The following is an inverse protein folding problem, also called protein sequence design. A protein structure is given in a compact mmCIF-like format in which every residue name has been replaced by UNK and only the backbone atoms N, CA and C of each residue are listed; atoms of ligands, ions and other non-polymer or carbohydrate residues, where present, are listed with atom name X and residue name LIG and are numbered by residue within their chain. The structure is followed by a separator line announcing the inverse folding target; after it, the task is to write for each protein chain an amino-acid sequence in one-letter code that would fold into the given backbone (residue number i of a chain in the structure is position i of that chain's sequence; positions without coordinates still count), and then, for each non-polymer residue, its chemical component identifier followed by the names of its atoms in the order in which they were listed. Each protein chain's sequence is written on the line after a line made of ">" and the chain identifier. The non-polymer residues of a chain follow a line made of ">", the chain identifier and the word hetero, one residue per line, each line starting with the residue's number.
data_IF_691635816824
#
_entry.id   IF_691635816824
#
_cell.length_a   1.000
_cell.length_b   1.000
_cell.length_c   1.000
_cell.angle_alpha   90.00
_cell.angle_beta   90.00
_cell.angle_gamma   90.00
#
_symmetry.space_group_name_H-M   'P 1'
#
loop_
_entity.id
_entity.type
_entity.pdbx_description
1 polymer ?
2 non-polymer ?
3 water ?
#
# COMPACT_ATOMS: atom_id res chain seq x y z
N UNK A 1 4.73 -21.78 20.54
CA UNK A 1 5.55 -20.69 19.94
C UNK A 1 5.69 -19.49 20.88
N UNK A 2 6.21 -18.38 20.36
CA UNK A 2 6.66 -17.29 21.24
C UNK A 2 5.55 -16.31 21.63
N UNK A 3 4.46 -16.26 20.88
CA UNK A 3 3.42 -15.27 21.12
C UNK A 3 2.07 -15.96 21.23
N UNK A 4 1.24 -15.44 22.14
CA UNK A 4 -0.06 -16.03 22.42
C UNK A 4 -1.06 -15.69 21.32
N UNK A 5 -2.16 -16.44 21.29
CA UNK A 5 -3.27 -16.11 20.41
C UNK A 5 -3.71 -14.65 20.61
N UNK A 6 -3.83 -14.22 21.87
CA UNK A 6 -4.31 -12.87 22.12
C UNK A 6 -3.32 -11.83 21.60
N UNK A 7 -2.02 -12.12 21.69
CA UNK A 7 -1.02 -11.18 21.18
C UNK A 7 -1.12 -11.07 19.65
N UNK A 8 -1.38 -12.18 18.96
CA UNK A 8 -1.60 -12.11 17.53
C UNK A 8 -2.85 -11.31 17.20
N UNK A 9 -3.93 -11.53 17.95
CA UNK A 9 -5.14 -10.74 17.74
C UNK A 9 -4.84 -9.25 17.91
N UNK A 10 -4.11 -8.90 18.97
CA UNK A 10 -3.75 -7.50 19.18
C UNK A 10 -2.99 -6.93 18.00
N UNK A 11 -2.01 -7.69 17.48
CA UNK A 11 -1.22 -7.23 16.35
C UNK A 11 -2.01 -7.13 15.05
N UNK A 12 -3.15 -7.81 14.97
CA UNK A 12 -3.92 -7.87 13.74
C UNK A 12 -4.84 -6.66 13.55
N UNK A 13 -4.94 -5.78 14.54
CA UNK A 13 -5.90 -4.68 14.47
C UNK A 13 -5.28 -3.49 13.75
N UNK A 14 -6.09 -2.77 12.99
CA UNK A 14 -5.60 -1.51 12.40
C UNK A 14 -5.32 -0.51 13.51
N UNK A 15 -4.26 0.27 13.33
CA UNK A 15 -3.87 1.28 14.31
C UNK A 15 -4.33 2.63 13.78
N UNK A 16 -3.59 3.21 12.85
CA UNK A 16 -4.04 4.44 12.20
C UNK A 16 -5.12 4.14 11.17
N UNK A 17 -6.17 4.96 11.14
CA UNK A 17 -7.21 4.78 10.15
C UNK A 17 -7.74 6.13 9.70
N UNK A 18 -8.56 6.11 8.65
CA UNK A 18 -9.17 7.34 8.13
C UNK A 18 -10.19 7.95 9.09
N UNK A 19 -10.58 7.25 10.15
CA UNK A 19 -11.43 7.86 11.18
C UNK A 19 -10.63 8.80 12.09
N UNK A 20 -9.30 8.73 12.07
CA UNK A 20 -8.51 9.52 12.99
C UNK A 20 -8.63 11.00 12.66
N UNK A 21 -8.84 11.83 13.69
CA UNK A 21 -8.97 13.27 13.49
C UNK A 21 -7.77 13.84 12.74
N UNK A 22 -6.55 13.42 13.10
CA UNK A 22 -5.38 14.00 12.45
C UNK A 22 -5.26 13.57 10.99
N UNK A 23 -5.83 12.43 10.62
CA UNK A 23 -5.87 12.04 9.22
C UNK A 23 -6.90 12.87 8.46
N UNK A 24 -8.10 13.01 9.03
CA UNK A 24 -9.11 13.87 8.43
C UNK A 24 -8.59 15.28 8.21
N UNK A 25 -7.88 15.82 9.21
CA UNK A 25 -7.37 17.18 9.11
C UNK A 25 -6.36 17.30 7.97
N UNK A 26 -5.47 16.32 7.85
CA UNK A 26 -4.49 16.35 6.76
C UNK A 26 -5.20 16.35 5.41
N UNK A 27 -6.14 15.43 5.21
CA UNK A 27 -6.84 15.34 3.93
C UNK A 27 -7.60 16.65 3.64
N UNK A 28 -8.32 17.16 4.64
CA UNK A 28 -9.07 18.40 4.45
C UNK A 28 -8.15 19.55 4.03
N UNK A 29 -7.06 19.75 4.76
CA UNK A 29 -6.19 20.90 4.51
C UNK A 29 -5.49 20.77 3.16
N UNK A 30 -4.98 19.56 2.86
CA UNK A 30 -4.25 19.39 1.60
C UNK A 30 -5.19 19.49 0.42
N UNK A 31 -6.40 18.94 0.55
CA UNK A 31 -7.38 19.04 -0.53
C UNK A 31 -7.66 20.50 -0.86
N UNK A 32 -7.86 21.33 0.17
CA UNK A 32 -8.14 22.73 -0.08
C UNK A 32 -6.99 23.42 -0.81
N UNK A 33 -5.75 23.10 -0.42
CA UNK A 33 -4.59 23.71 -1.08
C UNK A 33 -4.51 23.30 -2.55
N UNK A 34 -4.79 22.03 -2.84
CA UNK A 34 -4.73 21.56 -4.22
C UNK A 34 -5.87 22.12 -5.04
N UNK A 35 -7.09 22.15 -4.49
CA UNK A 35 -8.23 22.65 -5.24
C UNK A 35 -8.05 24.13 -5.57
N UNK A 36 -7.37 24.87 -4.71
CA UNK A 36 -7.18 26.30 -4.99
C UNK A 36 -6.45 26.51 -6.31
N UNK A 37 -5.57 25.57 -6.69
CA UNK A 37 -4.87 25.69 -7.96
C UNK A 37 -5.54 24.93 -9.11
N UNK A 38 -6.02 23.72 -8.85
CA UNK A 38 -6.43 22.80 -9.91
C UNK A 38 -7.94 22.72 -10.08
N UNK A 39 -8.72 23.18 -9.10
CA UNK A 39 -10.16 23.09 -9.23
C UNK A 39 -10.61 21.66 -9.46
N UNK A 40 -11.56 21.51 -10.39
CA UNK A 40 -12.13 20.20 -10.70
C UNK A 40 -11.35 19.45 -11.77
N UNK A 41 -10.17 19.93 -12.14
CA UNK A 41 -9.37 19.23 -13.13
C UNK A 41 -8.62 18.02 -12.55
N UNK A 42 -8.75 17.78 -11.25
CA UNK A 42 -8.12 16.62 -10.61
C UNK A 42 -9.16 15.82 -9.84
N UNK A 43 -8.91 14.53 -9.74
CA UNK A 43 -9.56 13.66 -8.77
C UNK A 43 -8.59 13.42 -7.62
N UNK A 44 -9.07 13.58 -6.39
CA UNK A 44 -8.28 13.30 -5.20
C UNK A 44 -8.84 12.06 -4.51
N UNK A 45 -7.94 11.12 -4.17
CA UNK A 45 -8.34 9.88 -3.54
C UNK A 45 -7.14 9.33 -2.78
N UNK A 46 -7.38 8.29 -1.99
CA UNK A 46 -6.32 7.69 -1.20
C UNK A 46 -5.84 6.38 -1.82
N UNK A 47 -4.56 6.09 -1.62
CA UNK A 47 -4.03 4.75 -1.86
C UNK A 47 -3.17 4.34 -0.68
N UNK A 48 -2.57 3.16 -0.77
CA UNK A 48 -1.73 2.71 0.31
C UNK A 48 -2.51 2.32 1.55
N UNK A 49 -1.80 2.35 2.69
CA UNK A 49 -2.28 1.64 3.86
C UNK A 49 -3.55 2.26 4.45
N UNK A 50 -3.76 3.57 4.32
CA UNK A 50 -5.01 4.13 4.81
C UNK A 50 -6.18 3.70 3.95
N UNK A 51 -5.96 3.58 2.65
CA UNK A 51 -7.00 3.14 1.73
C UNK A 51 -7.36 1.67 1.96
N UNK A 52 -6.35 0.83 2.08
CA UNK A 52 -6.54 -0.60 2.25
C UNK A 52 -6.71 -1.02 3.70
N UNK A 53 -6.62 -0.07 4.64
CA UNK A 53 -6.80 -0.30 6.07
C UNK A 53 -5.79 -1.31 6.62
N UNK A 54 -4.52 -1.10 6.28
CA UNK A 54 -3.47 -2.00 6.74
C UNK A 54 -2.40 -1.31 7.58
N UNK A 55 -2.72 -0.18 8.21
CA UNK A 55 -1.75 0.52 9.05
C UNK A 55 -1.55 -0.22 10.37
N UNK A 56 -0.30 -0.37 10.79
CA UNK A 56 0.00 -1.00 12.07
C UNK A 56 0.80 -0.08 12.98
N UNK A 57 0.95 1.18 12.62
CA UNK A 57 1.67 2.14 13.44
C UNK A 57 0.79 3.35 13.73
N UNK A 58 1.10 4.01 14.84
CA UNK A 58 0.38 5.21 15.23
C UNK A 58 0.80 6.39 14.37
N UNK A 59 -0.16 7.26 14.06
CA UNK A 59 0.12 8.53 13.40
C UNK A 59 0.86 8.34 12.07
N UNK A 60 0.45 7.33 11.31
CA UNK A 60 1.16 7.00 10.08
C UNK A 60 0.90 8.05 8.99
N UNK A 61 1.86 8.14 8.07
CA UNK A 61 1.70 9.03 6.92
C UNK A 61 0.63 8.48 5.97
N UNK A 62 -0.13 9.39 5.33
CA UNK A 62 -1.20 9.03 4.40
C UNK A 62 -0.76 9.34 2.98
N UNK A 63 -1.15 8.47 2.05
CA UNK A 63 -0.85 8.64 0.62
C UNK A 63 -2.07 9.26 -0.05
N UNK A 64 -1.95 10.54 -0.43
CA UNK A 64 -3.03 11.26 -1.11
C UNK A 64 -2.70 11.36 -2.59
N UNK A 65 -3.49 10.73 -3.43
CA UNK A 65 -3.27 10.76 -4.87
C UNK A 65 -4.02 11.93 -5.48
N UNK A 66 -3.33 12.70 -6.32
CA UNK A 66 -3.96 13.80 -7.05
C UNK A 66 -3.84 13.48 -8.53
N UNK A 67 -4.91 12.94 -9.12
CA UNK A 67 -4.91 12.52 -10.52
C UNK A 67 -5.38 13.67 -11.39
N UNK A 68 -4.47 14.22 -12.18
CA UNK A 68 -4.82 15.27 -13.15
C UNK A 68 -5.45 14.57 -14.34
N UNK A 69 -6.74 14.81 -14.57
CA UNK A 69 -7.47 13.96 -15.49
C UNK A 69 -8.53 14.72 -16.28
N UNK A 70 -8.35 16.02 -16.43
CA UNK A 70 -9.29 16.85 -17.18
C UNK A 70 -9.56 16.28 -18.57
N UNK A 71 -8.57 15.63 -19.20
CA UNK A 71 -8.77 15.12 -20.54
C UNK A 71 -9.69 13.90 -20.57
N UNK A 72 -9.75 13.16 -19.48
CA UNK A 72 -10.53 11.93 -19.38
C UNK A 72 -11.83 12.11 -18.61
N UNK A 73 -11.81 13.00 -17.60
CA UNK A 73 -12.99 13.31 -16.79
C UNK A 73 -13.16 14.82 -16.79
N UNK A 74 -13.60 15.38 -17.92
CA UNK A 74 -13.71 16.84 -18.04
C UNK A 74 -14.85 17.42 -17.21
N UNK A 75 -14.82 18.75 -17.11
CA UNK A 75 -15.84 19.48 -16.35
C UNK A 75 -17.15 19.47 -17.12
N UNK A 76 -18.17 18.86 -16.53
CA UNK A 76 -19.46 18.79 -17.17
C UNK A 76 -20.14 20.16 -17.07
N UNK A 96 0.84 19.62 -21.46
CA UNK A 96 1.04 19.51 -20.01
C UNK A 96 1.78 18.22 -19.65
N UNK A 97 3.08 18.33 -19.40
CA UNK A 97 3.90 17.17 -19.11
C UNK A 97 4.00 16.98 -17.60
N UNK A 98 4.54 15.83 -17.20
CA UNK A 98 4.52 15.50 -15.79
C UNK A 98 5.40 16.43 -14.97
N UNK A 99 6.55 16.85 -15.53
CA UNK A 99 7.42 17.75 -14.78
C UNK A 99 6.67 19.02 -14.39
N UNK A 100 5.87 19.57 -15.30
CA UNK A 100 5.08 20.75 -14.99
C UNK A 100 4.03 20.45 -13.94
N UNK A 101 3.35 19.30 -14.05
CA UNK A 101 2.34 18.92 -13.07
C UNK A 101 2.94 18.85 -11.68
N UNK A 102 4.09 18.19 -11.55
CA UNK A 102 4.67 17.98 -10.23
C UNK A 102 5.16 19.29 -9.65
N UNK A 103 5.74 20.15 -10.48
CA UNK A 103 6.17 21.46 -10.02
C UNK A 103 4.98 22.31 -9.59
N UNK A 104 3.87 22.27 -10.35
CA UNK A 104 2.69 23.03 -9.98
C UNK A 104 2.07 22.50 -8.68
N UNK A 105 2.12 21.17 -8.49
CA UNK A 105 1.61 20.58 -7.25
C UNK A 105 2.46 21.04 -6.06
N UNK A 106 3.79 21.03 -6.22
CA UNK A 106 4.66 21.48 -5.15
C UNK A 106 4.38 22.94 -4.80
N UNK A 107 4.17 23.77 -5.82
CA UNK A 107 3.87 25.18 -5.61
C UNK A 107 2.56 25.37 -4.87
N UNK A 108 1.50 24.65 -5.29
CA UNK A 108 0.22 24.78 -4.62
C UNK A 108 0.33 24.44 -3.14
N UNK A 109 1.09 23.39 -2.82
CA UNK A 109 1.27 22.99 -1.44
C UNK A 109 2.14 23.98 -0.68
N UNK A 110 3.24 24.44 -1.29
CA UNK A 110 4.12 25.36 -0.58
C UNK A 110 3.42 26.70 -0.30
N UNK A 111 2.51 27.14 -1.17
CA UNK A 111 1.80 28.39 -0.91
C UNK A 111 1.04 28.33 0.41
N UNK A 112 0.62 27.14 0.84
CA UNK A 112 -0.17 26.97 2.05
C UNK A 112 0.66 26.47 3.21
N UNK A 113 1.48 25.43 2.99
CA UNK A 113 2.20 24.76 4.07
C UNK A 113 3.66 25.18 4.16
N UNK A 114 4.10 26.11 3.31
CA UNK A 114 5.43 26.68 3.30
C UNK A 114 6.51 25.69 3.68
N UNK A 115 7.18 25.89 4.82
CA UNK A 115 8.39 25.10 5.11
C UNK A 115 8.12 23.62 5.41
N UNK A 116 6.85 23.21 5.56
CA UNK A 116 6.54 21.80 5.76
C UNK A 116 6.61 20.99 4.48
N UNK A 117 6.80 21.64 3.32
CA UNK A 117 6.75 20.94 2.04
C UNK A 117 8.16 20.53 1.63
N UNK A 118 8.31 19.26 1.24
CA UNK A 118 9.58 18.73 0.76
C UNK A 118 9.33 17.89 -0.47
N UNK A 119 10.00 18.21 -1.57
CA UNK A 119 9.90 17.38 -2.76
C UNK A 119 10.67 16.09 -2.56
N UNK A 120 10.05 14.96 -2.92
CA UNK A 120 10.66 13.65 -2.82
C UNK A 120 10.69 13.01 -4.22
N UNK A 121 11.34 11.85 -4.29
CA UNK A 121 11.54 11.19 -5.58
C UNK A 121 10.21 10.84 -6.26
N UNK A 122 9.22 10.39 -5.48
CA UNK A 122 7.97 9.90 -6.06
C UNK A 122 6.74 10.64 -5.56
N UNK A 123 6.90 11.73 -4.82
CA UNK A 123 5.77 12.45 -4.27
C UNK A 123 6.25 13.82 -3.80
N UNK A 124 5.29 14.63 -3.35
CA UNK A 124 5.56 15.84 -2.58
C UNK A 124 5.13 15.56 -1.14
N UNK A 125 6.08 15.64 -0.20
CA UNK A 125 5.75 15.40 1.21
C UNK A 125 5.29 16.70 1.87
N UNK A 126 4.19 16.62 2.60
CA UNK A 126 3.72 17.71 3.45
C UNK A 126 3.84 17.22 4.89
N UNK A 127 4.85 17.69 5.60
CA UNK A 127 5.06 17.25 6.97
C UNK A 127 3.93 17.71 7.88
N UNK A 128 3.54 16.84 8.79
CA UNK A 128 2.44 17.11 9.69
C UNK A 128 2.86 17.94 10.88
N UNK A 129 1.97 17.99 11.86
CA UNK A 129 2.18 18.77 13.06
C UNK A 129 1.29 18.22 14.16
N UNK A 130 1.06 19.01 15.22
CA UNK A 130 0.30 18.52 16.36
C UNK A 130 -1.11 18.10 15.97
N UNK A 131 -1.67 18.66 14.91
CA UNK A 131 -3.07 18.45 14.57
C UNK A 131 -3.28 17.75 13.23
N UNK A 132 -2.22 17.31 12.57
CA UNK A 132 -2.42 16.61 11.30
C UNK A 132 -1.24 15.67 11.06
N UNK A 133 -1.55 14.52 10.44
CA UNK A 133 -0.50 13.59 10.05
C UNK A 133 0.26 14.13 8.84
N UNK A 134 1.45 13.58 8.63
CA UNK A 134 2.20 13.81 7.42
C UNK A 134 1.49 13.16 6.24
N UNK A 135 1.56 13.82 5.10
CA UNK A 135 0.98 13.30 3.86
C UNK A 135 2.00 13.26 2.74
N UNK A 136 1.94 12.19 1.96
CA UNK A 136 2.67 12.11 0.69
C UNK A 136 1.64 12.36 -0.41
N UNK A 137 1.81 13.48 -1.12
CA UNK A 137 0.90 13.84 -2.20
C UNK A 137 1.50 13.33 -3.50
N UNK A 138 0.72 12.56 -4.24
CA UNK A 138 1.21 11.86 -5.42
C UNK A 138 0.51 12.40 -6.65
N UNK A 139 1.05 13.41 -7.31
CA UNK A 139 0.47 13.82 -8.60
C UNK A 139 0.66 12.72 -9.63
N UNK A 140 -0.33 12.58 -10.51
CA UNK A 140 -0.28 11.52 -11.51
C UNK A 140 -1.27 11.80 -12.63
N UNK A 141 -1.18 10.97 -13.67
CA UNK A 141 -2.07 10.98 -14.81
C UNK A 141 -2.85 9.67 -14.88
N UNK A 142 -3.92 9.69 -15.68
CA UNK A 142 -4.65 8.47 -16.02
C UNK A 142 -3.74 7.55 -16.84
N UNK A 143 -3.85 6.25 -16.58
CA UNK A 143 -3.08 5.21 -17.25
C UNK A 143 -4.04 4.15 -17.74
N UNK A 144 -3.89 3.74 -19.00
CA UNK A 144 -4.62 2.59 -19.53
C UNK A 144 -3.62 1.58 -20.09
N UNK A 145 -3.75 0.33 -19.67
CA UNK A 145 -2.85 -0.72 -20.13
C UNK A 145 -3.62 -2.02 -20.32
N UNK A 146 -3.25 -2.77 -21.34
CA UNK A 146 -3.84 -4.06 -21.57
C UNK A 146 -3.27 -5.09 -20.61
N UNK A 147 -4.16 -5.84 -19.97
CA UNK A 147 -3.79 -6.95 -19.11
C UNK A 147 -3.94 -8.24 -19.90
N UNK A 148 -2.82 -8.95 -20.10
CA UNK A 148 -2.93 -10.28 -20.71
C UNK A 148 -3.54 -11.28 -19.75
N UNK A 149 -3.37 -11.07 -18.43
CA UNK A 149 -3.96 -11.99 -17.45
C UNK A 149 -5.48 -12.02 -17.59
N UNK A 150 -6.11 -10.85 -17.74
CA UNK A 150 -7.55 -10.77 -17.87
C UNK A 150 -8.01 -10.45 -19.29
N UNK A 151 -7.10 -10.27 -20.23
CA UNK A 151 -7.44 -9.97 -21.63
C UNK A 151 -8.41 -8.79 -21.71
N UNK A 152 -8.10 -7.74 -20.97
CA UNK A 152 -8.89 -6.51 -21.00
C UNK A 152 -7.96 -5.33 -20.80
N UNK A 153 -8.41 -4.16 -21.26
CA UNK A 153 -7.74 -2.91 -20.92
C UNK A 153 -8.13 -2.50 -19.51
N UNK A 154 -7.14 -2.15 -18.70
CA UNK A 154 -7.34 -1.76 -17.32
C UNK A 154 -6.92 -0.30 -17.12
N UNK A 155 -7.68 0.43 -16.30
CA UNK A 155 -7.36 1.81 -16.00
C UNK A 155 -6.76 1.94 -14.61
N UNK A 156 -5.65 2.65 -14.50
CA UNK A 156 -5.04 2.98 -13.25
C UNK A 156 -4.41 4.36 -13.35
N UNK A 157 -3.26 4.53 -12.72
CA UNK A 157 -2.58 5.81 -12.69
C UNK A 157 -1.11 5.60 -13.04
N UNK A 158 -0.48 6.68 -13.51
CA UNK A 158 0.95 6.66 -13.80
C UNK A 158 1.57 7.99 -13.38
N UNK A 159 2.82 7.89 -12.91
CA UNK A 159 3.60 9.07 -12.63
C UNK A 159 5.06 8.72 -12.84
N UNK A 160 5.93 9.74 -12.77
CA UNK A 160 7.34 9.55 -13.01
C UNK A 160 8.14 9.98 -11.78
N UNK A 161 9.11 9.16 -11.40
CA UNK A 161 9.98 9.53 -10.29
C UNK A 161 11.04 10.51 -10.78
N UNK A 162 11.63 11.24 -9.83
CA UNK A 162 12.70 12.17 -10.20
C UNK A 162 13.91 11.44 -10.78
N UNK A 163 14.13 10.16 -10.46
CA UNK A 163 15.18 9.39 -11.12
C UNK A 163 14.68 8.66 -12.37
N UNK A 164 13.55 9.11 -12.93
CA UNK A 164 13.10 8.86 -14.30
C UNK A 164 12.35 7.55 -14.50
N UNK A 165 11.91 6.92 -13.42
CA UNK A 165 11.13 5.69 -13.56
C UNK A 165 9.68 6.02 -13.86
N UNK A 166 9.07 5.24 -14.72
CA UNK A 166 7.63 5.26 -14.92
C UNK A 166 7.00 4.35 -13.87
N UNK A 167 6.22 4.94 -12.97
CA UNK A 167 5.56 4.20 -11.90
C UNK A 167 4.09 4.05 -12.27
N UNK A 168 3.59 2.81 -12.27
CA UNK A 168 2.20 2.52 -12.61
C UNK A 168 1.55 1.83 -11.43
N UNK A 169 0.27 2.14 -11.21
CA UNK A 169 -0.47 1.64 -10.06
C UNK A 169 -1.92 1.42 -10.47
N UNK A 170 -2.54 0.42 -9.85
CA UNK A 170 -3.97 0.12 -10.04
C UNK A 170 -4.64 0.07 -8.67
N UNK A 171 -4.73 1.24 -8.02
CA UNK A 171 -5.18 1.25 -6.62
C UNK A 171 -6.62 0.85 -6.46
N UNK A 172 -7.49 1.11 -7.44
CA UNK A 172 -8.90 0.76 -7.27
C UNK A 172 -9.08 -0.74 -7.26
N UNK A 173 -8.44 -1.42 -8.21
CA UNK A 173 -8.56 -2.87 -8.31
C UNK A 173 -7.87 -3.55 -7.12
N UNK A 174 -6.73 -3.00 -6.70
CA UNK A 174 -6.09 -3.47 -5.47
C UNK A 174 -7.04 -3.36 -4.29
N UNK A 175 -7.64 -2.19 -4.11
CA UNK A 175 -8.57 -2.00 -3.00
C UNK A 175 -9.73 -3.00 -3.05
N UNK A 176 -10.39 -3.09 -4.20
CA UNK A 176 -11.60 -3.89 -4.29
C UNK A 176 -11.31 -5.37 -4.12
N UNK A 177 -10.25 -5.87 -4.75
CA UNK A 177 -9.93 -7.29 -4.64
C UNK A 177 -9.49 -7.67 -3.23
N UNK A 178 -8.74 -6.79 -2.57
CA UNK A 178 -8.31 -7.08 -1.23
C UNK A 178 -9.47 -7.06 -0.25
N UNK A 179 -10.40 -6.11 -0.45
CA UNK A 179 -11.61 -6.07 0.39
C UNK A 179 -12.43 -7.33 0.19
N UNK A 180 -12.60 -7.75 -1.07
CA UNK A 180 -13.35 -8.97 -1.33
C UNK A 180 -12.71 -10.16 -0.63
N UNK A 181 -11.39 -10.29 -0.71
CA UNK A 181 -10.75 -11.45 -0.11
C UNK A 181 -10.92 -11.45 1.41
N UNK A 182 -10.77 -10.28 2.05
CA UNK A 182 -10.92 -10.27 3.50
C UNK A 182 -12.36 -10.57 3.87
N UNK A 183 -13.31 -10.17 3.03
CA UNK A 183 -14.71 -10.48 3.31
C UNK A 183 -15.01 -11.96 3.17
N UNK A 184 -14.19 -12.69 2.40
CA UNK A 184 -14.36 -14.12 2.22
C UNK A 184 -13.55 -14.98 3.18
N UNK A 185 -12.67 -14.39 3.97
CA UNK A 185 -11.75 -15.15 4.81
C UNK A 185 -11.95 -14.85 6.29
N UNK A 186 -13.20 -14.58 6.70
CA UNK A 186 -13.50 -14.28 8.10
C UNK A 186 -12.72 -13.06 8.58
N UNK A 187 -12.43 -12.14 7.66
CA UNK A 187 -11.68 -10.91 7.91
C UNK A 187 -10.22 -11.19 8.22
N UNK A 188 -9.76 -12.42 7.99
CA UNK A 188 -8.39 -12.76 8.36
C UNK A 188 -7.35 -12.37 7.31
N UNK A 189 -7.74 -12.14 6.04
CA UNK A 189 -6.73 -11.76 5.06
C UNK A 189 -5.97 -10.52 5.52
N UNK A 190 -6.69 -9.44 5.80
CA UNK A 190 -5.98 -8.21 6.17
C UNK A 190 -5.42 -8.30 7.58
N UNK A 191 -6.04 -9.08 8.45
CA UNK A 191 -5.50 -9.27 9.79
C UNK A 191 -4.15 -9.97 9.73
N UNK A 192 -3.98 -10.93 8.81
CA UNK A 192 -2.68 -11.58 8.64
C UNK A 192 -1.68 -10.64 8.00
N UNK A 193 -2.11 -9.84 7.04
CA UNK A 193 -1.21 -8.82 6.50
C UNK A 193 -0.69 -7.94 7.63
N UNK A 194 -1.59 -7.47 8.49
CA UNK A 194 -1.17 -6.56 9.56
C UNK A 194 -0.18 -7.23 10.51
N UNK A 195 -0.44 -8.50 10.89
CA UNK A 195 0.52 -9.21 11.75
C UNK A 195 1.89 -9.27 11.10
N UNK A 196 1.93 -9.63 9.81
CA UNK A 196 3.22 -9.73 9.14
C UNK A 196 3.90 -8.37 9.00
N UNK A 197 3.12 -7.29 8.85
CA UNK A 197 3.72 -5.96 8.85
C UNK A 197 4.33 -5.64 10.21
N UNK A 198 3.65 -6.04 11.29
CA UNK A 198 4.21 -5.84 12.63
C UNK A 198 5.53 -6.58 12.75
N UNK A 199 5.56 -7.85 12.31
CA UNK A 199 6.81 -8.62 12.39
C UNK A 199 7.89 -7.98 11.53
N UNK A 200 7.54 -7.48 10.34
CA UNK A 200 8.50 -6.79 9.48
C UNK A 200 9.14 -5.62 10.21
N UNK A 201 8.32 -4.76 10.82
CA UNK A 201 8.88 -3.60 11.52
C UNK A 201 9.77 -4.02 12.69
N UNK A 202 9.41 -5.10 13.40
CA UNK A 202 10.25 -5.58 14.49
C UNK A 202 11.58 -6.10 13.99
N UNK A 203 11.55 -6.89 12.91
CA UNK A 203 12.79 -7.41 12.32
C UNK A 203 13.68 -6.28 11.81
N UNK A 204 13.09 -5.22 11.25
CA UNK A 204 13.87 -4.06 10.81
C UNK A 204 14.49 -3.34 12.01
N UNK A 205 13.68 -3.11 13.04
CA UNK A 205 14.19 -2.42 14.23
C UNK A 205 15.29 -3.22 14.89
N UNK A 206 15.23 -4.54 14.84
CA UNK A 206 16.25 -5.40 15.43
C UNK A 206 17.48 -5.55 14.54
N UNK A 207 17.45 -5.01 13.33
CA UNK A 207 18.56 -5.16 12.42
C UNK A 207 18.66 -6.51 11.77
N UNK A 208 17.57 -7.28 11.77
CA UNK A 208 17.62 -8.63 11.23
C UNK A 208 17.40 -8.67 9.73
N UNK A 209 16.69 -7.69 9.17
CA UNK A 209 16.48 -7.58 7.73
C UNK A 209 16.61 -6.11 7.37
N UNK A 210 16.89 -5.87 6.09
CA UNK A 210 16.94 -4.52 5.56
C UNK A 210 15.54 -3.91 5.54
N UNK A 211 15.50 -2.58 5.65
CA UNK A 211 14.21 -1.89 5.71
C UNK A 211 13.45 -1.95 4.39
N UNK A 212 14.08 -2.43 3.31
CA UNK A 212 13.42 -2.54 2.03
C UNK A 212 13.38 -3.97 1.50
N UNK A 213 13.62 -4.97 2.35
CA UNK A 213 13.52 -6.35 1.90
C UNK A 213 12.13 -6.62 1.34
N UNK A 214 11.11 -6.20 2.08
CA UNK A 214 9.73 -6.26 1.62
C UNK A 214 9.10 -4.88 1.79
N UNK A 215 7.91 -4.73 1.27
CA UNK A 215 7.09 -3.53 1.42
C UNK A 215 5.69 -3.97 1.82
N UNK A 216 4.87 -3.01 2.28
CA UNK A 216 3.47 -3.31 2.57
C UNK A 216 2.79 -3.92 1.35
N UNK A 217 2.99 -3.29 0.18
CA UNK A 217 2.42 -3.81 -1.06
C UNK A 217 2.84 -5.27 -1.30
N UNK A 218 4.13 -5.55 -1.15
CA UNK A 218 4.63 -6.91 -1.38
C UNK A 218 3.97 -7.90 -0.43
N UNK A 219 3.91 -7.56 0.87
CA UNK A 219 3.26 -8.44 1.85
C UNK A 219 1.79 -8.65 1.48
N UNK A 220 1.09 -7.57 1.13
CA UNK A 220 -0.31 -7.68 0.77
C UNK A 220 -0.51 -8.63 -0.41
N UNK A 221 0.39 -8.55 -1.41
CA UNK A 221 0.27 -9.46 -2.56
C UNK A 221 0.59 -10.89 -2.19
N UNK A 222 1.63 -11.11 -1.36
CA UNK A 222 1.97 -12.48 -0.98
C UNK A 222 0.80 -13.16 -0.28
N UNK A 223 0.23 -12.50 0.75
CA UNK A 223 -0.86 -13.11 1.49
C UNK A 223 -2.09 -13.27 0.61
N UNK A 224 -2.28 -12.38 -0.36
CA UNK A 224 -3.44 -12.45 -1.24
C UNK A 224 -3.47 -13.76 -2.01
N UNK A 225 -2.29 -14.31 -2.33
CA UNK A 225 -2.23 -15.53 -3.13
C UNK A 225 -2.35 -16.80 -2.30
N UNK A 226 -2.47 -16.69 -0.98
CA UNK A 226 -2.77 -17.86 -0.16
C UNK A 226 -4.25 -18.22 -0.34
N UNK A 227 -4.58 -19.47 -0.67
CA UNK A 227 -5.99 -19.80 -0.92
C UNK A 227 -6.88 -19.53 0.28
N UNK A 228 -8.13 -19.13 -0.02
CA UNK A 228 -9.07 -18.79 1.04
C UNK A 228 -9.24 -19.89 2.08
N UNK A 229 -9.12 -21.16 1.66
CA UNK A 229 -9.37 -22.25 2.60
C UNK A 229 -8.23 -22.45 3.60
N UNK A 230 -7.18 -21.62 3.55
CA UNK A 230 -6.13 -21.66 4.57
C UNK A 230 -6.44 -20.76 5.76
N UNK A 231 -7.47 -19.91 5.65
CA UNK A 231 -7.82 -18.98 6.70
C UNK A 231 -8.89 -19.61 7.58
N UNK A 232 -8.58 -19.80 8.86
CA UNK A 232 -9.39 -20.62 9.76
C UNK A 232 -10.10 -19.70 10.73
N UNK A 233 -11.42 -19.68 10.67
CA UNK A 233 -12.21 -18.82 11.53
C UNK A 233 -11.84 -19.04 12.99
N UNK A 234 -11.51 -17.94 13.67
CA UNK A 234 -11.27 -17.99 15.10
C UNK A 234 -9.96 -18.61 15.53
N UNK A 235 -9.05 -18.89 14.59
CA UNK A 235 -7.76 -19.49 14.96
C UNK A 235 -6.64 -18.70 14.29
N UNK A 236 -6.20 -17.64 14.97
CA UNK A 236 -5.17 -16.78 14.42
C UNK A 236 -3.84 -17.50 14.36
N UNK A 237 -3.50 -18.29 15.40
CA UNK A 237 -2.22 -18.96 15.45
C UNK A 237 -2.07 -19.93 14.28
N UNK A 238 -3.10 -20.77 14.05
CA UNK A 238 -2.98 -21.74 12.97
C UNK A 238 -3.12 -21.09 11.59
N UNK A 239 -3.94 -20.05 11.47
CA UNK A 239 -4.05 -19.34 10.20
C UNK A 239 -2.70 -18.75 9.81
N UNK A 240 -2.04 -18.08 10.76
CA UNK A 240 -0.74 -17.48 10.48
C UNK A 240 0.28 -18.54 10.13
N UNK A 241 0.26 -19.68 10.82
CA UNK A 241 1.14 -20.79 10.44
C UNK A 241 0.86 -21.21 9.00
N UNK A 242 -0.43 -21.37 8.64
CA UNK A 242 -0.78 -21.77 7.28
C UNK A 242 -0.27 -20.76 6.26
N UNK A 243 -0.43 -19.48 6.55
CA UNK A 243 -0.03 -18.42 5.60
C UNK A 243 1.47 -18.50 5.36
N UNK A 244 2.25 -18.56 6.45
CA UNK A 244 3.72 -18.54 6.31
C UNK A 244 4.18 -19.79 5.57
N UNK A 245 3.66 -20.96 5.96
CA UNK A 245 4.08 -22.20 5.31
C UNK A 245 3.72 -22.18 3.82
N UNK A 246 2.53 -21.72 3.49
CA UNK A 246 2.10 -21.72 2.10
C UNK A 246 2.97 -20.80 1.24
N UNK A 247 3.22 -19.57 1.68
CA UNK A 247 4.06 -18.66 0.89
C UNK A 247 5.46 -19.23 0.76
N UNK A 248 6.03 -19.71 1.87
CA UNK A 248 7.38 -20.27 1.88
C UNK A 248 7.49 -21.40 0.87
N UNK A 249 6.55 -22.35 0.92
CA UNK A 249 6.61 -23.47 -0.01
C UNK A 249 6.38 -22.99 -1.44
N UNK A 250 5.44 -22.06 -1.65
CA UNK A 250 5.20 -21.54 -2.99
C UNK A 250 6.45 -20.88 -3.58
N UNK A 251 7.23 -20.18 -2.76
CA UNK A 251 8.43 -19.54 -3.27
C UNK A 251 9.48 -20.58 -3.67
N UNK A 252 9.63 -21.63 -2.86
CA UNK A 252 10.55 -22.70 -3.24
C UNK A 252 10.09 -23.37 -4.53
N UNK A 253 8.79 -23.31 -4.80
CA UNK A 253 8.18 -23.98 -5.94
C UNK A 253 7.87 -23.03 -7.09
N UNK A 254 8.46 -21.84 -7.10
CA UNK A 254 8.48 -21.01 -8.32
C UNK A 254 7.07 -20.60 -8.72
N UNK A 255 6.24 -20.29 -7.72
CA UNK A 255 4.82 -20.05 -7.97
C UNK A 255 4.59 -18.75 -8.74
N UNK A 256 3.54 -18.76 -9.55
CA UNK A 256 3.12 -17.58 -10.32
C UNK A 256 2.04 -16.84 -9.54
N UNK A 257 2.48 -15.94 -8.68
CA UNK A 257 1.57 -15.11 -7.90
C UNK A 257 1.10 -13.92 -8.71
N UNK A 258 -0.13 -13.47 -8.46
CA UNK A 258 -0.61 -12.23 -9.06
C UNK A 258 -0.47 -11.08 -8.06
N UNK A 259 -0.47 -9.86 -8.58
CA UNK A 259 -0.72 -8.72 -7.70
C UNK A 259 -2.16 -8.82 -7.22
N UNK A 260 -2.47 -8.07 -6.16
CA UNK A 260 -3.85 -8.06 -5.66
C UNK A 260 -4.82 -7.62 -6.74
N UNK A 261 -4.37 -6.76 -7.66
CA UNK A 261 -5.24 -6.26 -8.71
C UNK A 261 -5.65 -7.34 -9.70
N UNK A 262 -4.99 -8.50 -9.69
CA UNK A 262 -5.28 -9.64 -10.56
C UNK A 262 -5.13 -9.31 -12.04
N UNK A 263 -4.46 -8.21 -12.35
CA UNK A 263 -4.21 -7.80 -13.73
C UNK A 263 -2.80 -8.09 -14.19
N UNK A 264 -1.84 -8.19 -13.27
CA UNK A 264 -0.44 -8.34 -13.59
C UNK A 264 0.20 -9.31 -12.60
N UNK A 265 1.30 -9.91 -13.04
CA UNK A 265 2.04 -10.86 -12.22
C UNK A 265 2.84 -10.16 -11.13
N UNK A 266 2.90 -10.77 -9.95
CA UNK A 266 3.71 -10.20 -8.88
C UNK A 266 5.19 -10.24 -9.23
N UNK A 267 5.65 -11.34 -9.78
CA UNK A 267 7.06 -11.51 -10.12
C UNK A 267 7.29 -11.27 -11.62
N UNK A 268 6.80 -10.13 -12.09
CA UNK A 268 6.97 -9.73 -13.47
C UNK A 268 8.36 -9.19 -13.70
N UNK A 269 8.78 -9.17 -14.97
CA UNK A 269 10.11 -8.64 -15.27
C UNK A 269 10.18 -7.13 -15.10
N UNK A 270 9.07 -6.46 -14.79
CA UNK A 270 9.12 -5.03 -14.46
C UNK A 270 9.45 -4.80 -12.99
N UNK A 271 9.42 -5.84 -12.16
CA UNK A 271 9.55 -5.68 -10.71
C UNK A 271 10.86 -6.25 -10.21
N UNK A 272 11.66 -5.47 -9.47
CA UNK A 272 12.93 -6.03 -8.98
C UNK A 272 12.79 -6.97 -7.77
N UNK A 273 11.66 -7.00 -7.07
CA UNK A 273 11.53 -7.92 -5.94
C UNK A 273 11.38 -9.35 -6.47
N UNK A 274 11.92 -10.30 -5.72
CA UNK A 274 12.03 -11.66 -6.17
C UNK A 274 11.37 -12.64 -5.20
N UNK A 275 11.14 -13.85 -5.70
CA UNK A 275 10.66 -14.91 -4.83
C UNK A 275 11.63 -15.19 -3.68
N UNK A 276 12.93 -15.01 -3.92
CA UNK A 276 13.91 -15.20 -2.86
C UNK A 276 13.73 -14.19 -1.74
N UNK A 277 13.38 -12.94 -2.08
CA UNK A 277 13.06 -11.97 -1.05
C UNK A 277 11.93 -12.46 -0.17
N UNK A 278 10.86 -12.97 -0.81
CA UNK A 278 9.72 -13.47 -0.05
C UNK A 278 10.09 -14.70 0.78
N UNK A 279 10.88 -15.62 0.20
CA UNK A 279 11.31 -16.82 0.93
C UNK A 279 12.10 -16.44 2.17
N UNK A 280 13.06 -15.53 2.01
CA UNK A 280 13.87 -15.11 3.14
C UNK A 280 13.04 -14.43 4.22
N UNK A 281 12.11 -13.58 3.80
CA UNK A 281 11.23 -12.91 4.76
C UNK A 281 10.39 -13.92 5.54
N UNK A 282 9.79 -14.89 4.84
CA UNK A 282 8.98 -15.88 5.51
C UNK A 282 9.80 -16.62 6.56
N UNK A 283 11.05 -16.95 6.21
CA UNK A 283 11.92 -17.66 7.15
C UNK A 283 12.18 -16.82 8.40
N UNK A 284 12.48 -15.54 8.21
CA UNK A 284 12.72 -14.68 9.37
C UNK A 284 11.46 -14.56 10.23
N UNK A 285 10.29 -14.49 9.60
CA UNK A 285 9.03 -14.43 10.34
C UNK A 285 8.82 -15.71 11.14
N UNK A 286 9.00 -16.86 10.48
CA UNK A 286 8.86 -18.15 11.17
C UNK A 286 9.76 -18.22 12.39
N UNK A 287 11.01 -17.79 12.24
CA UNK A 287 11.96 -17.88 13.35
C UNK A 287 11.61 -16.90 14.45
N UNK A 288 11.20 -15.68 14.09
CA UNK A 288 10.84 -14.68 15.10
C UNK A 288 9.62 -15.13 15.90
N UNK A 289 8.62 -15.69 15.22
CA UNK A 289 7.38 -16.10 15.88
C UNK A 289 7.56 -17.37 16.69
N UNK A 290 8.53 -18.21 16.33
CA UNK A 290 8.81 -19.39 17.13
C UNK A 290 7.94 -20.59 16.86
N UNK A 291 7.40 -20.69 15.65
CA UNK A 291 6.66 -21.87 15.25
C UNK A 291 7.54 -23.12 15.26
X LIG B 1 -11.90 -2.89 11.11
X LIG B 1 -12.25 -3.07 12.56
X LIG B 1 -11.39 -1.48 10.85
X LIG B 1 -13.11 -3.16 10.24
X LIG B 1 -10.69 -3.92 10.68
X LIG B 1 -10.81 -5.50 10.25
X LIG B 1 -9.72 -6.22 11.03
X LIG B 1 -12.19 -6.05 10.58
X LIG B 1 -10.53 -5.51 8.75
#
# INVERSE_FOLDING_TARGET
>A
MNFSEQQLINWSRPVSTTEDLKCQNAITQITAALRAKFGNRVTIFLQGSYRNNTNVRQNSDVDIVMRYDDAFYPDLQRLSESDKAIYNAQRTYSGYNFDELKADTEEALRNVFTTSVERKNKCIQVNGNSNRITADVIPCFVLKRFSTLQSVEAEGIKFYSDDNKEIISFPEQHYSNGTEKTNQTYRLYKRMVRILKVVNYRLIDDGEIADNLVSSFFIECLVYNVPNNQFISGNYTQTLRNVIVKIYEDMKNNADYTEVNRLFWLFSNRSPRTRQDALGFMQKCWNYLGYQ
>B hetero
1 DPO P1 O1 O2 O3 O4 P2 O5 O6 O7
#
